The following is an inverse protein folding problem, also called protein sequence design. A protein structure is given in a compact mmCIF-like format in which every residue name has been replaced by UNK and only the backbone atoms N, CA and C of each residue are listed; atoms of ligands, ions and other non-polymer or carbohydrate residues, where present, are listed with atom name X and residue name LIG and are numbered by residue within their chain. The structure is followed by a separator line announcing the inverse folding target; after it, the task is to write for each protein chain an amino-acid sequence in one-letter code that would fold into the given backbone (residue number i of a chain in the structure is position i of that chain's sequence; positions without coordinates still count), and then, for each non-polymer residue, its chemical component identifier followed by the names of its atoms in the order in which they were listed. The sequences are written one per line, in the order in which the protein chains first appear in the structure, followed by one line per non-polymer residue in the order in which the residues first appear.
data_IF_004308532553
#
_entry.id   IF_004308532553
#
_cell.length_a   1.000
_cell.length_b   1.000
_cell.length_c   1.000
_cell.angle_alpha   90.00
_cell.angle_beta   90.00
_cell.angle_gamma   90.00
#
_symmetry.space_group_name_H-M   'P 1'
#
loop_
_entity.id
_entity.type
_entity.pdbx_description
1 polymer ?
#
# COMPACT_ATOMS: atom_id res chain seq x y z
N UNK A 1 -25.56 -20.75 16.82
CA UNK A 1 -24.50 -20.32 17.42
C UNK A 1 -24.50 -19.16 16.11
N UNK A 2 -24.48 -17.44 15.93
CA UNK A 2 -24.69 -16.53 15.16
C UNK A 2 -22.57 -16.69 15.27
N UNK A 3 -21.92 -16.36 14.11
CA UNK A 3 -20.99 -16.01 13.58
C UNK A 3 -20.98 -14.40 13.53
N UNK A 4 -19.67 -14.09 14.97
CA UNK A 4 -19.62 -12.51 14.65
C UNK A 4 -19.64 -12.21 13.14
N UNK A 5 -20.42 -11.32 13.44
CA UNK A 5 -20.97 -10.72 11.53
C UNK A 5 -19.25 -9.38 11.28
N UNK A 6 -18.66 -10.31 10.47
CA UNK A 6 -17.45 -9.24 10.35
C UNK A 6 -17.87 -7.56 9.76
N UNK A 7 -18.11 -6.79 10.53
CA UNK A 7 -18.02 -5.31 10.63
C UNK A 7 -17.66 -5.57 8.96
N UNK A 8 -18.80 -4.78 7.67
CA UNK A 8 -18.43 -5.11 6.59
C UNK A 8 -16.87 -3.59 6.23
N UNK A 9 -15.43 -4.16 6.24
CA UNK A 9 -14.54 -3.37 6.09
C UNK A 9 -14.62 -2.33 4.81
N UNK A 10 -14.24 -0.71 5.53
CA UNK A 10 -13.99 0.01 4.23
C UNK A 10 -12.88 -0.46 3.23
N UNK A 11 -13.47 -0.32 1.41
CA UNK A 11 -12.27 0.02 0.83
C UNK A 11 -11.15 0.65 1.06
N UNK A 12 -9.73 0.51 0.55
CA UNK A 12 -9.02 2.15 0.36
C UNK A 12 -9.44 3.03 -0.53
N UNK A 13 -10.16 2.65 -1.09
CA UNK A 13 -11.14 3.94 -2.33
C UNK A 13 -12.08 4.26 -0.92
N UNK A 14 -13.14 3.53 -0.26
CA UNK A 14 -13.83 4.40 0.33
C UNK A 14 -13.28 5.07 1.50
N UNK A 15 -12.29 4.91 2.18
CA UNK A 15 -11.48 5.17 3.03
C UNK A 15 -11.04 6.82 2.81
N UNK A 16 -10.38 6.50 1.19
CA UNK A 16 -9.62 7.90 0.91
C UNK A 16 -11.02 9.36 0.72
N UNK A 17 -12.53 8.82 0.20
CA UNK A 17 -13.54 9.49 -0.06
C UNK A 17 -13.92 9.61 1.57
N UNK A 18 -13.42 8.89 2.53
CA UNK A 18 -14.09 9.54 4.05
C UNK A 18 -13.08 10.56 4.70
N UNK A 19 -11.80 10.40 4.26
CA UNK A 19 -10.74 11.81 3.98
C UNK A 19 -10.95 13.13 3.78
N UNK A 20 -11.72 12.84 2.12
CA UNK A 20 -11.60 13.73 1.42
C UNK A 20 -12.82 14.72 2.14
N UNK A 21 -14.09 13.93 2.27
CA UNK A 21 -14.83 14.34 3.01
C UNK A 21 -14.65 15.49 4.61
N UNK A 22 -13.83 14.78 5.07
CA UNK A 22 -13.40 15.36 6.74
C UNK A 22 -12.41 16.77 6.23
N UNK A 23 -11.86 16.33 4.95
CA UNK A 23 -10.43 17.91 4.23
C UNK A 23 -11.70 18.67 3.82
N UNK A 24 -12.89 17.82 3.17
CA UNK A 24 -13.81 19.03 2.64
C UNK A 24 -14.69 19.89 3.72
N UNK A 25 -14.80 19.35 4.94
CA UNK A 25 -15.76 19.63 6.30
C UNK A 25 -14.50 19.73 7.47
N UNK A 26 -13.68 20.57 7.38
CA UNK A 26 -12.56 20.38 8.48
C UNK A 26 -13.60 20.58 10.24
N UNK A 27 -14.95 21.44 10.01
CA UNK A 27 -15.52 21.54 11.52
C UNK A 27 -16.32 19.92 11.75
N UNK A 28 -16.71 18.92 10.53
CA UNK A 28 -17.61 17.85 10.91
C UNK A 28 -17.01 17.18 12.05
N UNK A 29 -17.76 16.37 12.68
CA UNK A 29 -17.07 15.64 14.24
C UNK A 29 -16.93 14.27 13.74
N UNK A 30 -16.50 13.67 14.50
CA UNK A 30 -16.13 11.83 13.89
C UNK A 30 -17.34 11.62 14.09
N UNK A 31 -18.27 11.35 15.14
CA UNK A 31 -19.86 10.90 14.39
C UNK A 31 -20.47 11.01 13.71
N UNK A 32 -20.54 12.80 13.19
CA UNK A 32 -21.40 12.68 12.00
C UNK A 32 -20.68 12.42 10.42
N UNK A 33 -19.20 12.05 10.43
CA UNK A 33 -18.80 11.63 9.52
C UNK A 33 -18.51 10.13 9.36
N UNK A 34 -18.88 9.39 10.85
CA UNK A 34 -19.71 8.02 10.67
C UNK A 34 -20.66 7.44 10.29
N UNK A 35 -22.14 8.49 10.47
CA UNK A 35 -23.29 8.68 10.06
C UNK A 35 -23.25 8.72 8.97
N UNK A 36 -22.52 9.68 8.01
CA UNK A 36 -22.37 10.18 6.32
C UNK A 36 -21.48 8.51 5.75
N UNK A 37 -20.64 7.70 6.67
CA UNK A 37 -20.00 6.28 5.93
C UNK A 37 -21.06 5.97 6.20
N UNK A 38 -22.45 5.49 6.89
CA UNK A 38 -23.48 4.54 7.34
C UNK A 38 -24.30 4.49 5.79
N UNK A 39 -24.46 6.15 6.29
CA UNK A 39 -25.07 6.32 5.16
C UNK A 39 -24.76 6.45 3.30
N UNK A 40 -23.65 6.52 3.06
CA UNK A 40 -23.28 6.38 1.86
C UNK A 40 -22.56 5.11 1.41
N UNK A 41 -21.98 4.47 2.53
CA UNK A 41 -21.40 3.26 2.15
C UNK A 41 -22.11 1.76 2.23
N UNK A 42 -23.49 2.14 2.74
CA UNK A 42 -23.85 1.06 3.82
C UNK A 42 -23.17 0.33 5.10
N UNK A 43 -22.16 0.87 5.34
CA UNK A 43 -20.94 0.49 6.18
C UNK A 43 -21.09 0.87 7.60
N UNK A 44 -21.13 0.28 8.68
CA UNK A 44 -20.93 0.26 10.18
C UNK A 44 -19.31 0.64 10.60
N UNK A 45 -18.85 1.61 10.75
CA UNK A 45 -17.50 1.64 11.27
C UNK A 45 -17.34 2.06 12.83
N UNK A 46 -16.52 2.16 13.31
CA UNK A 46 -16.40 2.88 14.58
C UNK A 46 -16.15 4.28 14.38
N UNK A 47 -16.12 5.15 15.52
CA UNK A 47 -15.50 6.75 15.67
C UNK A 47 -13.91 6.15 15.85
N UNK A 48 -13.34 5.60 16.80
CA UNK A 48 -12.00 4.71 16.14
C UNK A 48 -11.45 4.84 15.09
N UNK A 49 -12.16 4.72 13.98
CA UNK A 49 -11.86 3.79 12.84
C UNK A 49 -11.81 5.27 11.77
N UNK A 50 -12.98 6.45 11.86
CA UNK A 50 -12.92 7.26 11.49
C UNK A 50 -11.86 8.03 11.52
N UNK A 51 -11.53 8.12 13.04
CA UNK A 51 -9.96 9.11 13.84
C UNK A 51 -9.21 8.13 12.81
N UNK A 52 -8.72 7.36 12.56
CA UNK A 52 -7.60 6.41 12.15
C UNK A 52 -7.44 6.82 10.58
N UNK A 53 -8.80 7.01 9.56
CA UNK A 53 -9.00 7.34 8.83
C UNK A 53 -8.40 9.22 8.08
N UNK A 54 -8.82 9.70 9.11
CA UNK A 54 -8.58 11.43 9.02
C UNK A 54 -6.99 11.32 9.41
N UNK A 55 -6.42 10.54 10.04
CA UNK A 55 -4.89 10.81 10.71
C UNK A 55 -3.84 10.60 9.78
N UNK A 56 -4.60 9.61 8.85
CA UNK A 56 -3.42 8.46 7.46
C UNK A 56 -2.86 9.56 6.74
N UNK A 57 -1.95 9.56 6.18
CA UNK A 57 -1.13 10.24 4.49
C UNK A 57 -1.93 10.11 3.53
N UNK A 58 -2.43 11.27 2.91
CA UNK A 58 -3.19 10.46 1.43
C UNK A 58 -2.79 9.30 0.69
N UNK A 59 -1.06 9.51 0.42
CA UNK A 59 -0.25 8.45 0.30
C UNK A 59 -0.71 6.67 0.44
N UNK A 60 -1.33 6.63 1.69
CA UNK A 60 -1.37 5.06 2.34
C UNK A 60 -2.71 5.05 1.45
N UNK A 61 -3.56 5.78 0.93
CA UNK A 61 -4.68 4.79 0.64
C UNK A 61 -4.26 4.77 -1.47
N UNK A 62 -3.18 5.64 -1.98
CA UNK A 62 -2.86 4.93 -3.30
C UNK A 62 -2.11 4.01 -2.97
N UNK A 63 -3.43 2.96 -3.59
CA UNK A 63 -2.71 1.71 -4.12
C UNK A 63 -2.91 0.76 -5.25
N UNK A 64 -2.29 0.27 -5.85
CA UNK A 64 -2.73 -0.57 -7.55
C UNK A 64 -4.16 -0.95 -7.45
N UNK A 65 -4.55 -1.76 -6.52
CA UNK A 65 -5.87 -2.61 -6.08
C UNK A 65 -6.84 -1.44 -4.97
N UNK A 66 -7.50 -0.53 -5.28
CA UNK A 66 -8.33 0.52 -4.64
C UNK A 66 -9.62 -0.30 -4.06
N UNK A 67 -9.76 -1.53 -4.25
CA UNK A 67 -11.11 -2.52 -3.84
C UNK A 67 -10.69 -2.90 -2.71
N UNK A 68 -9.40 -3.47 -2.48
CA UNK A 68 -8.88 -3.44 -0.99
C UNK A 68 -9.29 -3.27 0.09
N UNK A 69 -9.29 -3.85 1.13
CA UNK A 69 -9.62 -3.46 2.18
C UNK A 69 -8.42 -3.06 3.27
N UNK A 70 -7.11 -3.80 2.78
CA UNK A 70 -5.90 -3.14 3.68
C UNK A 70 -5.04 -3.24 2.50
N UNK A 71 -4.31 -2.24 2.68
CA UNK A 71 -2.40 -2.20 1.72
C UNK A 71 -1.92 -3.46 2.81
N UNK A 72 -1.38 -3.78 1.74
CA UNK A 72 -0.55 -4.91 1.47
C UNK A 72 0.69 -4.63 2.18
N UNK A 73 1.56 -5.57 3.46
CA UNK A 73 2.61 -4.73 3.57
C UNK A 73 3.90 -5.57 2.91
N UNK A 74 4.55 -5.05 2.00
CA UNK A 74 5.68 -5.79 1.14
C UNK A 74 7.11 -6.23 2.35
N UNK A 75 7.11 -7.53 1.86
CA UNK A 75 8.27 -8.25 2.85
C UNK A 75 9.50 -7.20 2.43
N UNK A 76 9.54 -7.02 0.78
CA UNK A 76 10.73 -6.84 0.30
C UNK A 76 10.77 -5.54 -0.50
N UNK A 77 10.11 -4.26 0.00
CA UNK A 77 10.10 -3.10 -1.02
C UNK A 77 10.19 -2.68 -2.09
N UNK A 78 12.15 -2.47 -1.96
CA UNK A 78 13.02 -2.45 -2.76
C UNK A 78 12.91 -3.80 -3.99
N UNK A 79 13.06 -4.86 -3.81
CA UNK A 79 12.77 -5.99 -4.71
C UNK A 79 11.76 -5.43 -5.39
N UNK A 80 10.39 -5.77 -4.80
CA UNK A 80 8.81 -5.68 -5.50
C UNK A 80 8.83 -4.44 -6.17
N UNK A 81 9.22 -3.27 -6.00
CA UNK A 81 9.83 -1.57 -7.14
C UNK A 81 10.55 -2.99 -8.23
N UNK A 82 12.01 -2.92 -7.82
CA UNK A 82 12.58 -3.22 -9.13
C UNK A 82 11.93 -4.66 -10.42
N UNK A 83 11.10 -5.04 -9.27
CA UNK A 83 10.79 -6.40 -10.17
C UNK A 83 9.88 -6.00 -11.21
N UNK A 84 8.47 -5.17 -10.54
CA UNK A 84 7.82 -3.81 -11.11
C UNK A 84 7.82 -3.51 -12.21
N UNK A 85 8.97 -2.47 -12.08
CA UNK A 85 9.60 -1.50 -13.26
C UNK A 85 10.19 -2.42 -14.28
N UNK A 86 10.83 -3.84 -14.05
CA UNK A 86 11.17 -4.21 -14.55
C UNK A 86 9.86 -4.88 -15.48
N UNK A 87 9.21 -5.73 -14.89
CA UNK A 87 7.50 -5.88 -15.81
C UNK A 87 7.15 -4.65 -16.40
N UNK A 88 7.09 -3.86 -15.89
CA UNK A 88 6.15 -2.69 -17.04
C UNK A 88 6.91 -2.09 -18.25
N UNK A 89 8.63 -2.43 -17.87
CA UNK A 89 9.67 -2.27 -19.12
C UNK A 89 8.74 -2.72 -20.72
N UNK A 90 8.91 -4.41 -20.33
CA UNK A 90 9.15 -5.40 -20.96
C UNK A 90 7.38 -5.66 -21.04
N UNK A 91 6.57 -5.07 -20.70
CA UNK A 91 5.15 -5.43 -20.76
C UNK A 91 5.05 -5.62 -22.36
N UNK A 92 4.98 -4.48 -23.15
CA UNK A 92 4.67 -4.05 -24.76
C UNK A 92 6.25 -4.98 -25.51
N UNK A 93 7.04 -5.73 -25.07
CA UNK A 93 7.57 -6.27 -25.98
C UNK A 93 8.22 -7.65 -25.94
N UNK A 94 7.50 -8.11 -25.13
CA UNK A 94 7.29 -9.96 -24.34
C UNK A 94 6.11 -10.23 -23.57
N UNK A 95 5.04 -11.54 -24.00
CA UNK A 95 5.32 -12.71 -22.55
C UNK A 95 5.95 -12.44 -21.46
N UNK A 96 5.74 -11.62 -20.71
CA UNK A 96 6.86 -12.23 -18.97
C UNK A 96 6.31 -13.54 -18.68
N UNK A 97 6.58 -14.46 -18.62
CA UNK A 97 6.51 -16.08 -18.16
C UNK A 97 6.99 -15.86 -16.27
N UNK A 98 5.87 -16.43 -15.33
CA UNK A 98 6.53 -16.46 -13.82
C UNK A 98 8.10 -16.97 -14.02
N UNK A 99 8.48 -17.74 -14.78
CA UNK A 99 10.05 -18.10 -14.58
C UNK A 99 11.34 -16.85 -15.12
N UNK A 100 10.78 -16.56 -15.85
CA UNK A 100 11.60 -15.04 -16.24
C UNK A 100 11.58 -13.89 -14.76
N UNK A 101 10.14 -13.93 -14.88
CA UNK A 101 10.62 -13.19 -13.04
C UNK A 101 10.90 -13.49 -11.98
N UNK A 102 11.05 -15.18 -11.34
CA UNK A 102 12.03 -15.88 -10.60
C UNK A 102 13.21 -15.52 -11.29
N UNK A 103 13.92 -15.61 -12.29
CA UNK A 103 15.29 -15.20 -12.57
C UNK A 103 15.39 -14.05 -12.52
N UNK A 104 14.73 -13.41 -12.80
CA UNK A 104 14.91 -11.71 -12.63
C UNK A 104 15.17 -11.50 -11.11
N UNK A 105 13.99 -11.48 -10.33
CA UNK A 105 14.27 -11.47 -8.62
C UNK A 105 15.31 -12.10 -7.83
N UNK A 106 16.05 -13.17 -8.58
CA UNK A 106 17.18 -13.61 -8.36
C UNK A 106 18.00 -13.06 -8.31
N UNK A 107 18.34 -12.28 -9.60
CA UNK A 107 19.14 -11.02 -9.87
C UNK A 107 19.71 -10.39 -9.18
N UNK A 108 17.81 -9.62 -8.89
CA UNK A 108 17.74 -8.20 -7.79
C UNK A 108 18.43 -8.57 -6.73
N UNK A 109 17.97 -9.70 -6.33
CA UNK A 109 17.98 -10.13 -4.61
C UNK A 109 20.07 -9.79 -4.63
N UNK A 110 20.40 -10.89 -5.67
CA UNK A 110 22.03 -11.07 -5.81
C UNK A 110 22.21 -9.42 -5.04
N UNK A 111 22.20 -8.30 -6.43
CA UNK A 111 22.75 -7.11 -6.58
C UNK A 111 22.36 -6.69 -5.56
N UNK A 112 21.11 -6.78 -4.96
CA UNK A 112 20.68 -5.98 -3.58
C UNK A 112 22.06 -6.21 -2.49
N UNK A 113 22.00 -7.55 -2.54
CA UNK A 113 23.27 -7.92 -1.18
C UNK A 113 24.70 -8.18 -1.43
N UNK A 114 25.01 -7.56 -2.55
CA UNK A 114 26.46 -7.45 -3.20
C UNK A 114 26.53 -6.14 -2.90
N UNK A 115 25.53 -5.22 -3.12
CA UNK A 115 25.99 -3.96 -3.08
C UNK A 115 26.19 -3.44 -1.20
N UNK A 116 26.12 -4.22 -0.52
CA UNK A 116 26.21 -4.06 0.72
C UNK A 116 27.81 -3.92 1.20
N UNK A 117 28.05 -5.01 0.58
CA UNK A 117 29.43 -5.37 0.70
C UNK A 117 30.97 -4.87 -0.06
N UNK A 118 30.11 -4.03 -0.77
CA UNK A 118 31.28 -2.63 -1.38
C UNK A 118 31.23 -1.40 -0.95
N UNK A 119 30.92 -1.42 0.21
CA UNK A 119 30.84 0.18 0.53
C UNK A 119 32.06 -0.03 1.77
N UNK A 120 32.38 -1.44 2.39
CA UNK A 120 33.81 -1.48 2.94
C UNK A 120 34.71 -1.57 2.34
N UNK A 121 35.28 -1.64 1.07
CA UNK A 121 36.51 -1.36 0.33
C UNK A 121 36.99 -0.14 -0.53
N UNK A 122 36.15 0.85 0.16
CA UNK A 122 36.81 2.33 -0.57
C UNK A 122 37.27 3.31 0.71
N UNK A 123 37.81 2.86 1.29
CA UNK A 123 38.65 4.24 2.31
C UNK A 123 39.70 3.35 2.85
N UNK A 124 40.94 3.67 2.54
CA UNK A 124 42.45 3.50 2.98
C UNK A 124 43.24 2.71 1.62
N UNK A 125 44.23 3.44 1.45
CA UNK A 125 45.05 4.65 2.23
C UNK A 125 46.14 4.94 1.06
N UNK A 126 45.91 6.33 0.71
CA UNK A 126 46.98 7.25 0.17
C UNK A 126 47.75 7.85 1.20
N UNK A 127 49.12 7.39 1.26
CA UNK A 127 49.88 7.62 1.95
C UNK A 127 51.08 7.46 1.83
#
# INVERSE_FOLDING_TARGET
MSSPAQSPSLTLEEKLQVRLKAQRAPRMKDGELQLWVLSTFKKSVSTSTIRRIRNKPPAYFCSANSSATRRRKVKFPKLEKQLVDFFHRNEEDSVISDNILLLKAGDIKKDLCCGVLCGVLYTGSHH
#
